data_IF_859504530505
#
_entry.id   IF_859504530505
#
_cell.length_a   1.000
_cell.length_b   1.000
_cell.length_c   1.000
_cell.angle_alpha   90.00
_cell.angle_beta   90.00
_cell.angle_gamma   90.00
#
_symmetry.space_group_name_H-M   'P 1'
#
loop_
_entity.id
_entity.type
_entity.pdbx_description
1 polymer ?
#
# COMPACT_ATOMS: atom_id res chain seq x y z
N UNK A 1 20.45 25.29 62.91
CA UNK A 1 19.44 26.61 62.90
C UNK A 1 19.64 26.78 64.03
N UNK A 2 18.70 26.12 65.13
CA UNK A 2 18.30 26.57 66.65
C UNK A 2 19.79 26.78 67.83
N UNK A 3 20.55 25.91 67.30
CA UNK A 3 21.89 25.70 68.24
C UNK A 3 22.75 27.07 67.55
N UNK A 4 22.81 27.67 66.54
CA UNK A 4 22.94 28.58 65.96
C UNK A 4 22.70 29.91 66.54
N UNK A 5 20.97 30.29 66.77
CA UNK A 5 20.58 31.45 67.43
C UNK A 5 20.05 31.11 68.57
N UNK A 6 20.70 30.40 69.69
CA UNK A 6 20.64 30.13 70.88
C UNK A 6 22.09 30.76 71.48
N UNK A 7 23.23 30.20 70.66
CA UNK A 7 24.98 30.62 70.97
C UNK A 7 24.61 32.48 70.08
N UNK A 8 23.90 32.89 69.11
CA UNK A 8 23.76 34.16 69.27
C UNK A 8 23.26 35.14 70.14
N UNK A 9 22.32 34.42 70.94
CA UNK A 9 21.23 35.05 71.80
C UNK A 9 22.29 35.33 72.99
N UNK A 10 22.94 34.22 73.41
CA UNK A 10 24.19 34.43 74.67
C UNK A 10 25.08 35.38 74.38
N UNK A 11 25.84 35.30 73.62
CA UNK A 11 27.03 36.32 72.86
C UNK A 11 26.56 37.58 72.84
N UNK A 12 25.30 38.32 72.39
CA UNK A 12 24.82 39.72 72.03
C UNK A 12 24.41 39.44 73.26
N UNK A 13 23.77 39.06 74.14
CA UNK A 13 23.14 39.22 75.58
C UNK A 13 21.16 39.50 75.17
N UNK A 14 21.15 39.19 73.79
CA UNK A 14 19.40 39.28 73.61
C UNK A 14 18.62 38.20 73.53
N UNK A 15 17.34 38.97 74.15
CA UNK A 15 16.46 37.53 74.54
C UNK A 15 16.33 36.65 73.55
N UNK A 16 16.10 35.59 74.06
CA UNK A 16 15.97 34.07 72.96
C UNK A 16 14.26 33.65 73.03
N UNK A 17 14.12 33.93 71.56
CA UNK A 17 12.54 34.50 71.42
C UNK A 17 12.63 33.14 70.55
N UNK A 18 13.64 32.42 70.37
CA UNK A 18 13.21 31.04 69.41
C UNK A 18 12.00 29.93 68.98
N UNK A 19 11.10 30.10 68.41
CA UNK A 19 9.58 29.36 68.49
C UNK A 19 9.48 28.42 67.64
N UNK A 20 9.34 27.07 68.07
CA UNK A 20 9.19 26.34 66.98
C UNK A 20 8.43 27.19 65.57
N UNK A 21 7.65 27.55 65.45
CA UNK A 21 6.72 28.39 64.37
C UNK A 21 7.64 29.74 63.78
N UNK A 22 8.61 29.62 64.20
CA UNK A 22 10.05 30.79 63.88
C UNK A 22 10.70 29.57 62.77
N UNK A 23 11.20 28.82 63.53
CA UNK A 23 12.38 27.75 63.11
C UNK A 23 11.55 27.22 61.55
N UNK A 24 10.38 26.79 61.47
CA UNK A 24 9.20 26.69 60.29
C UNK A 24 9.68 27.46 59.37
N UNK A 25 9.66 28.76 59.81
CA UNK A 25 10.27 29.79 58.59
C UNK A 25 10.95 30.18 57.95
N UNK A 26 11.94 29.73 58.29
CA UNK A 26 13.40 29.31 57.70
C UNK A 26 13.46 28.14 56.55
N UNK A 27 13.86 28.74 55.11
CA UNK A 27 13.96 27.79 54.24
C UNK A 27 14.94 26.29 54.31
N UNK A 28 14.66 25.50 53.76
CA UNK A 28 14.95 23.97 54.12
C UNK A 28 14.84 23.38 55.52
N UNK A 29 14.13 24.31 56.31
CA UNK A 29 13.52 23.53 57.76
C UNK A 29 12.61 22.52 57.64
N UNK A 30 11.80 22.50 56.65
CA UNK A 30 10.89 21.49 56.55
C UNK A 30 11.32 21.58 55.05
N UNK A 31 12.00 20.27 55.05
CA UNK A 31 12.05 19.80 53.35
C UNK A 31 11.26 17.92 53.31
N UNK A 32 10.03 18.68 52.30
CA UNK A 32 10.30 17.03 51.74
C UNK A 32 10.74 16.25 51.38
N UNK A 33 10.87 15.10 51.60
CA UNK A 33 11.44 13.70 51.41
C UNK A 33 10.57 12.83 50.20
N UNK A 34 10.65 12.72 49.06
CA UNK A 34 10.47 12.08 48.73
C UNK A 34 11.02 10.46 48.95
N UNK A 35 9.94 9.84 48.70
CA UNK A 35 10.64 8.40 48.87
C UNK A 35 11.41 7.72 48.12
N UNK A 36 12.82 6.78 48.43
CA UNK A 36 13.44 6.68 47.10
C UNK A 36 13.04 6.04 46.74
N UNK A 37 12.79 5.86 45.19
CA UNK A 37 12.16 5.40 44.05
C UNK A 37 13.47 3.79 44.07
N UNK A 38 12.80 3.16 44.04
CA UNK A 38 13.73 1.74 43.74
C UNK A 38 14.22 1.79 42.12
N UNK A 39 15.14 2.40 41.57
CA UNK A 39 14.77 2.38 39.56
C UNK A 39 15.08 0.89 39.40
N UNK A 40 15.42 0.02 39.84
CA UNK A 40 15.95 -1.60 38.99
C UNK A 40 14.12 -2.03 39.75
N UNK A 41 13.55 -2.19 40.16
CA UNK A 41 12.29 -2.68 40.20
C UNK A 41 11.32 -1.93 39.15
N UNK A 42 11.50 -0.40 39.24
CA UNK A 42 10.84 0.00 38.55
C UNK A 42 11.23 -0.12 36.82
N UNK A 43 12.58 -0.34 36.57
CA UNK A 43 12.62 -0.84 35.31
C UNK A 43 11.87 -2.10 35.21
N UNK A 44 12.34 -3.19 35.65
CA UNK A 44 11.90 -4.52 35.84
C UNK A 44 10.22 -4.54 35.49
N UNK A 45 9.50 -3.84 36.54
CA UNK A 45 8.16 -3.45 35.70
C UNK A 45 7.84 -2.89 34.72
N UNK A 46 8.18 -1.67 34.10
CA UNK A 46 8.35 -1.38 32.68
C UNK A 46 8.93 -2.38 31.65
N UNK A 47 9.83 -2.58 32.02
CA UNK A 47 10.50 -3.45 30.95
C UNK A 47 9.43 -4.64 30.48
N UNK A 48 9.07 -5.44 31.56
CA UNK A 48 8.02 -6.54 31.59
C UNK A 48 6.81 -6.52 30.75
N UNK A 49 6.53 -5.25 30.64
CA UNK A 49 5.13 -4.37 30.19
C UNK A 49 5.38 -4.17 29.49
N UNK A 50 6.78 -3.40 28.94
CA UNK A 50 7.22 -3.02 27.66
C UNK A 50 7.04 -4.33 26.24
N UNK A 51 8.05 -4.96 26.92
CA UNK A 51 8.25 -6.79 26.25
C UNK A 51 6.99 -7.21 25.60
N UNK A 52 5.51 -7.33 26.58
CA UNK A 52 4.63 -8.37 26.04
C UNK A 52 3.74 -6.90 25.49
N UNK A 53 3.99 -5.87 25.48
CA UNK A 53 3.07 -5.12 24.19
C UNK A 53 3.94 -4.92 22.95
N UNK A 54 5.32 -5.35 23.22
CA UNK A 54 5.90 -5.59 21.50
C UNK A 54 5.49 -6.50 21.07
N UNK A 55 5.51 -7.91 21.79
CA UNK A 55 5.36 -8.80 21.19
C UNK A 55 3.69 -8.97 20.35
N UNK A 56 2.74 -8.87 21.27
CA UNK A 56 1.51 -8.30 20.88
C UNK A 56 1.56 -7.53 19.38
N UNK A 57 2.14 -6.48 19.57
CA UNK A 57 2.05 -5.02 18.22
C UNK A 57 3.00 -6.56 17.09
N UNK A 58 3.83 -7.20 17.14
CA UNK A 58 4.55 -7.78 15.99
C UNK A 58 3.40 -9.21 15.70
N UNK A 59 2.83 -9.76 16.39
CA UNK A 59 1.72 -10.63 16.04
C UNK A 59 0.59 -10.13 15.55
N UNK A 60 -0.34 -9.24 15.76
CA UNK A 60 -1.01 -8.23 15.37
C UNK A 60 -0.65 -7.58 13.69
N UNK A 61 1.13 -7.26 13.41
CA UNK A 61 1.34 -6.81 12.10
C UNK A 61 1.30 -8.00 11.38
N UNK A 62 1.74 -9.52 11.90
CA UNK A 62 1.58 -10.48 11.08
C UNK A 62 0.46 -11.11 10.64
N UNK A 63 -0.11 -10.87 11.43
CA UNK A 63 -1.67 -11.22 11.33
C UNK A 63 -2.06 -10.56 10.11
N UNK A 64 -1.93 -9.14 10.44
CA UNK A 64 -2.48 -7.97 9.46
C UNK A 64 -1.67 -7.99 7.78
N UNK A 65 -0.53 -8.52 8.16
CA UNK A 65 -0.19 -8.58 6.77
C UNK A 65 -0.23 -9.73 5.76
N UNK A 66 -0.67 -10.98 7.03
CA UNK A 66 -0.92 -12.42 5.91
C UNK A 66 -2.14 -11.96 5.54
N UNK A 67 -3.84 -11.56 6.31
CA UNK A 67 -4.58 -11.13 5.79
C UNK A 67 -4.30 -10.19 4.74
N UNK A 68 -3.59 -9.17 4.58
CA UNK A 68 -3.67 -8.37 3.36
C UNK A 68 -2.75 -9.45 2.13
N UNK A 69 -2.07 -10.23 2.35
CA UNK A 69 -1.90 -10.47 1.33
C UNK A 69 -2.77 -11.72 0.57
N UNK A 70 -3.20 -12.26 1.45
CA UNK A 70 -4.83 -13.08 0.78
C UNK A 70 -5.10 -11.98 0.02
N UNK A 71 -5.85 -11.04 0.51
CA UNK A 71 -6.48 -9.85 -0.07
C UNK A 71 -5.60 -9.69 -1.75
N UNK A 72 -4.49 -9.36 -1.95
CA UNK A 72 -3.57 -9.01 -3.02
C UNK A 72 -3.66 -10.10 -4.09
N UNK A 73 -3.29 -11.54 -3.29
CA UNK A 73 -3.85 -12.85 -4.09
C UNK A 73 -4.95 -13.54 -4.95
N UNK A 74 -6.26 -12.42 -4.31
CA UNK A 74 -7.50 -12.96 -4.57
C UNK A 74 -7.63 -11.98 -6.12
N UNK A 75 -7.35 -10.71 -5.60
CA UNK A 75 -7.40 -9.54 -6.69
C UNK A 75 -6.51 -10.02 -8.22
N UNK A 76 -5.17 -10.46 -7.58
CA UNK A 76 -4.30 -10.72 -8.64
C UNK A 76 -5.00 -11.93 -9.53
N UNK A 77 -5.81 -13.14 -8.97
CA UNK A 77 -6.09 -14.05 -9.24
C UNK A 77 -7.26 -13.60 -10.76
N UNK A 78 -8.18 -12.53 -10.04
CA UNK A 78 -9.28 -11.71 -10.60
C UNK A 78 -8.56 -11.35 -11.96
N UNK A 79 -7.54 -10.57 -12.19
CA UNK A 79 -6.63 -9.63 -12.95
C UNK A 79 -6.94 -10.81 -13.83
N UNK A 80 -5.96 -11.96 -13.32
CA UNK A 80 -5.31 -13.20 -14.68
C UNK A 80 -6.69 -13.84 -15.29
N UNK A 81 -8.00 -13.58 -14.43
CA UNK A 81 -8.91 -14.65 -15.31
C UNK A 81 -9.43 -13.33 -16.24
N UNK A 82 -9.60 -11.93 -15.72
CA UNK A 82 -9.84 -10.57 -17.06
C UNK A 82 -8.55 -10.84 -18.11
N UNK A 83 -7.36 -11.13 -18.37
CA UNK A 83 -6.72 -11.25 -18.89
C UNK A 83 -6.90 -12.28 -19.77
N UNK A 84 -7.39 -13.73 -19.34
CA UNK A 84 -7.61 -14.80 -20.18
C UNK A 84 -9.22 -14.45 -20.75
N UNK A 85 -9.86 -13.22 -20.55
CA UNK A 85 -11.18 -12.99 -20.93
C UNK A 85 -10.68 -12.41 -22.16
N UNK A 86 -9.73 -11.02 -21.91
CA UNK A 86 -9.49 -10.10 -23.19
C UNK A 86 -8.56 -11.21 -24.25
N UNK A 87 -8.03 -12.02 -24.15
CA UNK A 87 -6.99 -12.90 -25.00
C UNK A 87 -8.03 -13.69 -25.87
N UNK A 88 -9.23 -14.30 -24.96
CA UNK A 88 -10.27 -15.23 -26.02
C UNK A 88 -10.97 -14.16 -26.74
N UNK A 89 -11.41 -12.73 -26.19
CA UNK A 89 -12.23 -11.74 -27.29
C UNK A 89 -11.47 -10.71 -28.10
N UNK A 90 -10.09 -10.87 -28.04
CA UNK A 90 -9.16 -10.37 -29.37
C UNK A 90 -9.11 -11.55 -30.30
N UNK A 91 -8.90 -12.71 -29.97
CA UNK A 91 -8.70 -14.05 -30.96
C UNK A 91 -9.50 -13.74 -31.79
N UNK A 92 -9.24 -14.02 -33.48
CA UNK A 92 -10.37 -13.96 -34.54
C UNK A 92 -10.29 -12.53 -34.71
N UNK A 93 -10.03 -11.63 -34.20
CA UNK A 93 -10.90 -10.20 -34.56
C UNK A 93 -10.36 -9.21 -35.78
N UNK A 94 -9.03 -9.47 -36.09
CA UNK A 94 -8.69 -9.34 -37.54
C UNK A 94 -9.97 -9.70 -38.75
N UNK A 95 -9.93 -11.45 -38.21
CA UNK A 95 -10.73 -12.25 -39.55
C UNK A 95 -11.71 -11.27 -39.43
N UNK A 96 -12.47 -11.11 -38.46
CA UNK A 96 -14.12 -10.97 -38.19
C UNK A 96 -13.99 -9.56 -39.12
N UNK A 97 -13.30 -8.40 -38.98
CA UNK A 97 -13.00 -7.31 -39.39
C UNK A 97 -12.93 -7.66 -40.90
N UNK A 98 -12.24 -8.32 -41.20
CA UNK A 98 -11.39 -8.56 -42.53
C UNK A 98 -12.59 -8.56 -43.31
N UNK A 99 -13.71 -9.78 -43.24
CA UNK A 99 -14.63 -10.21 -43.44
C UNK A 99 -15.61 -9.46 -43.54
N UNK A 100 -15.81 -8.41 -42.59
CA UNK A 100 -17.41 -7.60 -42.53
C UNK A 100 -16.95 -6.29 -43.24
N UNK A 101 -15.29 -6.38 -43.54
CA UNK A 101 -15.03 -5.03 -44.36
C UNK A 101 -15.16 -5.36 -46.04
N UNK A 102 -14.66 -7.15 -46.55
CA UNK A 102 -15.40 -7.44 -47.44
C UNK A 102 -16.76 -7.56 -47.80
N UNK A 103 -17.32 -8.01 -47.08
CA UNK A 103 -19.30 -8.03 -47.35
C UNK A 103 -19.98 -6.33 -47.82
N UNK A 104 -19.17 -5.34 -46.38
CA UNK A 104 -19.72 -3.84 -46.93
C UNK A 104 -18.96 -3.37 -48.77
N UNK A 105 -17.93 -4.05 -48.72
CA UNK A 105 -17.24 -3.36 -50.40
C UNK A 105 -18.21 -4.52 -51.10
N UNK A 106 -18.78 -5.41 -51.27
CA UNK A 106 -18.97 -6.13 -51.99
C UNK A 106 -20.77 -5.40 -52.20
N UNK A 107 -21.19 -5.11 -51.14
CA UNK A 107 -22.64 -4.27 -51.15
C UNK A 107 -22.99 -2.87 -51.98
N UNK A 108 -21.57 -2.42 -51.89
CA UNK A 108 -21.51 -0.78 -52.19
C UNK A 108 -20.89 -1.33 -53.88
N UNK A 109 -20.34 -2.32 -54.19
CA UNK A 109 -19.70 -1.92 -55.64
C UNK A 109 -20.37 -2.43 -56.61
N UNK A 110 -21.24 -3.48 -55.89
CA UNK A 110 -22.42 -4.16 -56.83
C UNK A 110 -22.33 -4.98 -58.42
N UNK A 111 -21.09 -5.39 -58.08
CA UNK A 111 -20.05 -6.68 -58.85
C UNK A 111 -19.02 -6.29 -59.43
N UNK A 112 -18.77 -5.04 -59.43
CA UNK A 112 -17.32 -4.21 -59.86
C UNK A 112 -16.16 -5.31 -58.53
N UNK A 113 -14.54 -5.18 -59.32
CA UNK A 113 -13.76 -5.80 -58.74
C UNK A 113 -13.26 -5.60 -57.96
N UNK A 114 -13.42 -6.12 -56.30
CA UNK A 114 -12.54 -5.42 -55.04
C UNK A 114 -11.58 -5.55 -55.43
N UNK A 115 -10.50 -5.03 -55.02
CA UNK A 115 -9.18 -4.70 -54.78
C UNK A 115 -8.66 -5.45 -53.21
N UNK A 116 -8.69 -7.22 -53.47
CA UNK A 116 -7.93 -7.81 -52.63
C UNK A 116 -6.52 -7.05 -51.56
N UNK A 117 -5.79 -6.78 -52.55
CA UNK A 117 -4.81 -6.01 -51.95
C UNK A 117 -4.77 -4.75 -50.72
N UNK A 118 -5.99 -3.96 -50.86
CA UNK A 118 -6.07 -2.86 -50.58
C UNK A 118 -6.99 -3.62 -49.28
N UNK A 119 -7.49 -4.28 -49.32
CA UNK A 119 -8.74 -4.93 -48.34
C UNK A 119 -7.72 -6.08 -47.27
N UNK A 120 -6.97 -6.41 -47.53
CA UNK A 120 -5.38 -6.88 -46.58
C UNK A 120 -4.77 -5.57 -46.23
N UNK A 121 -4.31 -4.69 -46.91
CA UNK A 121 -3.75 -3.52 -46.27
C UNK A 121 -4.27 -2.99 -44.97
N UNK A 122 -6.34 -2.82 -45.35
CA UNK A 122 -6.60 -2.42 -44.48
C UNK A 122 -6.70 -3.10 -43.18
N UNK A 123 -6.43 -4.34 -43.62
CA UNK A 123 -6.88 -5.70 -42.00
C UNK A 123 -6.12 -5.42 -41.39
N UNK A 124 -4.43 -4.95 -42.01
CA UNK A 124 -3.11 -5.24 -41.51
C UNK A 124 -3.02 -4.01 -40.66
N UNK A 125 -3.68 -3.07 -41.33
CA UNK A 125 -3.31 -1.76 -40.39
C UNK A 125 -4.60 -1.74 -39.04
N UNK A 126 -5.53 -2.10 -39.47
CA UNK A 126 -6.65 -2.52 -38.32
C UNK A 126 -6.34 -3.48 -37.31
N UNK A 127 -5.66 -4.90 -37.84
CA UNK A 127 -5.03 -6.03 -37.12
C UNK A 127 -3.51 -4.99 -36.20
N UNK A 128 -3.19 -4.09 -36.65
CA UNK A 128 -1.67 -3.48 -35.64
C UNK A 128 -2.44 -2.21 -34.70
N UNK A 129 -3.68 -1.56 -34.76
CA UNK A 129 -4.37 -0.80 -34.08
C UNK A 129 -5.11 -1.75 -32.72
N UNK A 130 -5.27 -2.67 -33.04
CA UNK A 130 -6.88 -3.68 -32.23
C UNK A 130 -5.86 -4.46 -31.90
N UNK A 131 -4.68 -5.29 -31.97
CA UNK A 131 -3.95 -5.95 -31.79
C UNK A 131 -3.28 -5.75 -29.86
N UNK A 132 -3.37 -6.54 -29.06
CA UNK A 132 -3.28 -6.24 -27.37
C UNK A 132 -2.76 -7.73 -26.50
N UNK A 133 -2.13 -8.56 -27.72
CA UNK A 133 -0.97 -9.65 -26.99
C UNK A 133 -0.20 -9.20 -26.32
N UNK A 134 0.72 -8.44 -27.38
CA UNK A 134 1.83 -7.85 -25.82
C UNK A 134 1.29 -7.26 -24.64
N UNK A 135 0.51 -6.53 -24.37
CA UNK A 135 -0.18 -5.87 -23.11
C UNK A 135 -0.52 -7.02 -22.26
N UNK A 136 -1.80 -8.32 -22.95
CA UNK A 136 -1.84 -9.41 -22.08
C UNK A 136 -0.29 -10.58 -21.84
N UNK A 137 0.22 -10.68 -22.48
CA UNK A 137 1.77 -11.02 -21.98
C UNK A 137 2.23 -10.44 -21.11
N UNK A 138 2.02 -9.08 -21.05
CA UNK A 138 3.08 -8.20 -19.96
C UNK A 138 2.16 -8.42 -18.87
N UNK A 139 0.99 -8.05 -19.05
CA UNK A 139 -0.01 -8.58 -17.20
C UNK A 139 0.27 -9.36 -16.82
N UNK A 140 0.56 -10.72 -17.58
CA UNK A 140 0.65 -11.93 -16.93
C UNK A 140 2.38 -12.14 -16.31
N UNK A 141 3.49 -11.81 -16.96
CA UNK A 141 4.81 -11.32 -16.76
C UNK A 141 4.75 -10.37 -15.20
N UNK A 142 3.78 -9.65 -15.12
CA UNK A 142 3.57 -8.67 -13.82
C UNK A 142 3.34 -9.33 -12.80
N UNK A 143 1.64 -9.61 -13.06
CA UNK A 143 1.53 -10.45 -12.31
C UNK A 143 1.78 -11.83 -11.57
N UNK A 144 3.00 -13.03 -11.90
CA UNK A 144 3.80 -13.80 -11.79
C UNK A 144 5.21 -12.87 -11.04
N UNK A 145 5.64 -11.60 -11.39
CA UNK A 145 6.09 -11.05 -10.24
C UNK A 145 5.51 -9.78 -9.58
N UNK A 146 4.40 -9.85 -9.20
CA UNK A 146 3.78 -9.82 -8.16
C UNK A 146 4.20 -10.46 -6.94
N UNK A 147 3.59 -11.53 -7.31
CA UNK A 147 3.10 -13.20 -6.56
C UNK A 147 4.53 -13.57 -5.86
N UNK A 148 5.76 -13.37 -6.57
CA UNK A 148 7.11 -13.36 -6.46
C UNK A 148 7.86 -12.82 -5.33
N UNK A 149 7.38 -11.56 -5.65
CA UNK A 149 7.47 -10.53 -4.62
C UNK A 149 6.66 -10.38 -3.21
N UNK A 150 5.77 -10.68 -3.45
CA UNK A 150 4.90 -11.20 -1.81
C UNK A 150 5.28 -12.13 -1.09
N UNK A 151 6.11 -12.92 -1.49
CA UNK A 151 6.46 -13.91 -0.78
C UNK A 151 8.24 -13.76 -0.35
N UNK A 152 8.68 -12.61 -0.61
CA UNK A 152 10.01 -12.58 0.20
C UNK A 152 9.66 -11.62 1.55
N UNK A 153 10.78 -11.86 2.07
CA UNK A 153 11.08 -11.84 3.43
C UNK A 153 12.15 -9.93 3.74
N UNK A 154 11.49 -9.30 2.85
CA UNK A 154 12.57 -7.91 2.73
C UNK A 154 10.97 -6.90 2.66
N UNK A 155 11.59 -5.87 2.79
CA UNK A 155 10.49 -4.73 2.43
C UNK A 155 10.43 -4.11 1.12
N UNK A 156 9.27 -4.70 0.65
CA UNK A 156 8.92 -5.20 -0.99
C UNK A 156 7.85 -3.38 -1.65
N UNK A 157 7.30 -2.88 -0.52
CA UNK A 157 6.43 -1.74 -0.90
C UNK A 157 6.58 -1.35 -2.15
N UNK A 158 7.84 -0.43 -2.49
CA UNK A 158 8.27 0.23 -3.68
C UNK A 158 8.30 -0.53 -4.84
N UNK A 159 8.69 -1.93 -4.99
CA UNK A 159 8.65 -2.70 -6.11
C UNK A 159 7.19 -3.10 -6.42
N UNK A 160 6.23 -3.45 -5.11
CA UNK A 160 4.84 -3.74 -5.25
C UNK A 160 4.02 -2.60 -5.81
N UNK A 161 4.70 -1.27 -5.57
CA UNK A 161 4.15 0.13 -5.95
C UNK A 161 4.76 0.32 -7.68
N UNK A 162 5.79 -0.16 -7.97
CA UNK A 162 5.90 -0.18 -9.72
C UNK A 162 5.12 -0.93 -10.17
N UNK A 163 5.32 -2.39 -10.60
CA UNK A 163 4.47 -3.06 -10.57
C UNK A 163 2.79 -2.78 -10.73
N UNK A 164 2.60 -1.99 -9.81
CA UNK A 164 1.45 -1.77 -10.05
C UNK A 164 0.80 -0.39 -10.78
N UNK A 165 1.86 0.29 -10.81
CA UNK A 165 1.80 1.26 -11.92
C UNK A 165 2.01 1.04 -13.54
N UNK A 166 2.57 -0.84 -13.20
CA UNK A 166 3.22 -1.21 -14.54
C UNK A 166 1.61 -2.03 -15.21
N UNK A 167 0.92 -2.68 -14.39
CA UNK A 167 -0.49 -3.11 -14.74
C UNK A 167 -1.25 -2.42 -14.93
N UNK A 168 -1.56 -0.57 -13.93
CA UNK A 168 -2.27 0.10 -14.91
C UNK A 168 -1.76 0.42 -16.41
N UNK A 169 -0.42 0.53 -16.55
CA UNK A 169 -0.03 1.07 -17.34
C UNK A 169 -0.54 0.19 -18.86
N UNK A 170 -0.43 -1.49 -19.01
CA UNK A 170 -0.42 -2.26 -19.90
C UNK A 170 -2.30 -2.38 -19.80
N UNK A 171 -3.25 -2.42 -18.71
CA UNK A 171 -4.43 -2.06 -19.16
C UNK A 171 -5.27 -0.96 -19.15
N UNK A 172 -4.78 0.37 -19.83
CA UNK A 172 -4.55 1.40 -20.15
C UNK A 172 -4.49 1.45 -21.54
N UNK A 173 -3.53 0.76 -22.18
CA UNK A 173 -3.25 0.64 -23.41
C UNK A 173 -4.00 -0.66 -24.07
N UNK A 174 -4.90 -1.70 -23.23
CA UNK A 174 -5.74 -2.16 -24.06
C UNK A 174 -6.40 -1.51 -24.12
N UNK A 175 -7.10 -0.79 -22.88
CA UNK A 175 -8.46 0.11 -23.07
C UNK A 175 -8.46 1.10 -24.51
N UNK A 176 -7.35 1.55 -24.83
CA UNK A 176 -7.10 2.69 -25.80
C UNK A 176 -6.95 2.06 -27.04
N UNK A 177 -6.42 0.58 -27.51
CA UNK A 177 -6.63 -0.36 -28.35
C UNK A 177 -7.87 -0.40 -28.98
N UNK A 178 -9.03 -1.29 -28.12
CA UNK A 178 -9.89 -2.08 -28.04
C UNK A 178 -11.41 -0.76 -27.62
N UNK A 179 -11.81 -1.05 -29.09
CA UNK A 179 -13.08 0.06 -28.73
C UNK A 179 -14.58 -1.14 -28.61
N UNK A 180 -14.33 -2.29 -28.30
CA UNK A 180 -15.22 -3.48 -28.29
C UNK A 180 -15.86 -3.35 -26.69
N UNK A 181 -17.18 -2.99 -26.45
CA UNK A 181 -18.01 -2.88 -25.26
C UNK A 181 -17.74 -4.01 -24.25
N UNK A 182 -17.81 -5.46 -24.50
CA UNK A 182 -17.31 -6.00 -23.67
C UNK A 182 -15.87 -5.95 -23.09
N UNK A 183 -15.08 -5.65 -23.91
CA UNK A 183 -13.42 -5.36 -23.44
C UNK A 183 -13.39 -4.42 -22.52
N UNK A 184 -14.03 -3.29 -22.95
CA UNK A 184 -14.19 -2.38 -21.90
C UNK A 184 -14.66 -2.15 -20.50
N UNK A 185 -15.47 -2.98 -20.94
CA UNK A 185 -16.14 -3.53 -19.02
C UNK A 185 -15.09 -4.03 -18.46
N UNK A 186 -14.68 -4.85 -19.21
CA UNK A 186 -13.37 -5.91 -18.18
C UNK A 186 -11.92 -5.20 -18.00
N UNK A 187 -12.14 -3.97 -18.88
CA UNK A 187 -10.93 -2.94 -18.42
C UNK A 187 -10.99 -2.28 -17.64
N UNK A 188 -12.62 -1.53 -17.27
CA UNK A 188 -12.84 -1.19 -16.17
C UNK A 188 -12.51 -2.01 -15.06
N UNK A 189 -13.02 -3.12 -14.51
CA UNK A 189 -12.90 -4.14 -13.94
C UNK A 189 -11.48 -4.18 -12.96
N UNK A 190 -10.94 -4.73 -14.14
CA UNK A 190 -9.16 -4.01 -13.88
C UNK A 190 -8.64 -3.38 -13.52
N UNK A 191 -8.88 -2.11 -13.59
CA UNK A 191 -8.88 -0.69 -13.08
C UNK A 191 -8.86 -0.61 -12.06
N UNK A 192 -10.38 -0.83 -11.49
CA UNK A 192 -10.63 -0.74 -10.44
C UNK A 192 -10.17 -1.92 -9.16
N UNK A 193 -9.69 -3.01 -10.06
CA UNK A 193 -9.09 -3.81 -8.34
C UNK A 193 -7.71 -3.59 -8.21
N UNK A 194 -6.64 -2.55 -9.78
CA UNK A 194 -5.74 -2.21 -9.78
C UNK A 194 -5.48 -1.36 -8.88
N UNK A 195 -6.24 -0.33 -8.40
CA UNK A 195 -6.70 0.75 -7.56
C UNK A 195 -6.65 0.64 -5.83
N UNK A 196 -7.31 -0.58 -5.88
CA UNK A 196 -8.14 -1.36 -4.12
C UNK A 196 -6.49 -1.89 -4.34
N UNK A 197 -5.70 -2.59 -5.22
CA UNK A 197 -4.47 -2.77 -5.08
C UNK A 197 -3.66 -2.07 -4.48
N UNK A 198 -3.83 -0.61 -5.27
CA UNK A 198 -2.65 0.62 -4.93
C UNK A 198 -2.77 1.01 -3.56
N UNK A 199 -4.57 1.18 -3.03
CA UNK A 199 -4.75 1.80 -1.39
C UNK A 199 -4.34 0.68 -0.98
N UNK A 200 -4.09 -0.42 -1.25
CA UNK A 200 -3.56 -1.62 0.08
C UNK A 200 -1.92 -1.69 0.08
N UNK A 201 -1.65 -1.28 -0.81
CA UNK A 201 0.05 -1.39 -0.86
C UNK A 201 0.49 0.19 0.05
N UNK A 202 -0.40 1.09 -0.38
CA UNK A 202 0.28 2.36 0.34
C UNK A 202 -0.35 2.60 1.74
N UNK A 203 -1.29 1.88 2.01
CA UNK A 203 -1.36 1.41 3.75
C UNK A 203 0.08 0.47 4.24
N UNK A 204 0.96 -0.35 3.83
CA UNK A 204 2.07 -0.74 3.81
C UNK A 204 3.55 -0.18 4.17
N UNK A 205 3.92 0.82 3.69
CA UNK A 205 4.26 2.12 4.34
C UNK A 205 4.02 2.91 5.64
#
# INVERSE_FOLDING_TARGET
YQQALRTLSEELCIKNDITTSLLTRFPDVLATRHADVDEEQLWEDVSAVTAQALDRFVEMRAAEGAKMKADVENRLNFLEECVGKVETLSAGRVEAYTNRLYEKLKVILEDRNIDDARVLTEAAIFGDKTAVDEETVRLRSHIAQYRSILEQNEPVGRKLDFLTQELNRETNTIGSKCQDLDITRIVVDMKAEIEKIREQIQNLE
#
